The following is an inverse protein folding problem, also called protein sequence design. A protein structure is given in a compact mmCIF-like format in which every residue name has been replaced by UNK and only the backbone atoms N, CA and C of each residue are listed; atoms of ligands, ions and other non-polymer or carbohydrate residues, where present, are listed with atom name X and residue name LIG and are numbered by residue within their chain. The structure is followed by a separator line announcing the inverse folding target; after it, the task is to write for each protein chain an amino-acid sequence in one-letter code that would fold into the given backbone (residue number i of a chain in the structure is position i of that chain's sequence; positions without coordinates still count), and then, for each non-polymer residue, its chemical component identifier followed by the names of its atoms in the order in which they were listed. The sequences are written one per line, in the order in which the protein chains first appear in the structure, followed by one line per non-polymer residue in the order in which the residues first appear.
data_IF_602668157258
#
_entry.id   IF_602668157258
#
_cell.length_a   1.000
_cell.length_b   1.000
_cell.length_c   1.000
_cell.angle_alpha   90.00
_cell.angle_beta   90.00
_cell.angle_gamma   90.00
#
_symmetry.space_group_name_H-M   'P 1'
#
loop_
_entity.id
_entity.type
_entity.pdbx_description
1 polymer ?
#
# COMPACT_ATOMS: atom_id res chain seq x y z
N UNK A 1 -10.50 3.21 13.40
CA UNK A 1 -10.91 4.21 12.43
C UNK A 1 -11.65 2.85 11.15
N UNK A 2 -13.13 3.10 11.39
CA UNK A 2 -13.72 1.96 9.96
C UNK A 2 -13.18 2.46 8.94
N UNK A 3 -13.06 1.67 8.31
CA UNK A 3 -12.65 2.09 6.49
C UNK A 3 -13.92 2.05 5.79
N UNK A 4 -13.74 3.35 5.03
CA UNK A 4 -15.06 3.57 3.66
C UNK A 4 -15.76 2.64 3.29
N UNK A 5 -16.83 2.29 3.24
CA UNK A 5 -17.20 1.34 2.23
C UNK A 5 -18.25 2.13 1.04
N UNK A 6 -18.60 2.87 1.34
CA UNK A 6 -19.45 3.94 0.69
C UNK A 6 -18.66 5.04 -0.10
N UNK A 7 -19.34 5.39 -1.31
CA UNK A 7 -18.69 6.39 -1.60
C UNK A 7 -18.79 8.16 -0.84
N UNK A 8 -19.50 8.02 -0.82
CA UNK A 8 -20.37 8.94 0.22
C UNK A 8 -19.43 9.04 1.50
N UNK A 9 -18.98 8.28 2.48
CA UNK A 9 -17.98 7.64 3.37
C UNK A 9 -16.61 8.11 3.29
N UNK A 10 -15.87 7.66 1.36
CA UNK A 10 -14.90 8.47 1.38
C UNK A 10 -14.75 9.57 0.95
N UNK A 11 -16.24 10.08 0.76
CA UNK A 11 -15.82 11.99 0.56
C UNK A 11 -15.98 12.39 1.67
N UNK A 12 -16.78 11.78 2.77
CA UNK A 12 -16.24 12.60 4.31
C UNK A 12 -15.16 12.33 4.92
N UNK A 13 -14.75 11.34 4.37
CA UNK A 13 -13.10 10.87 5.01
C UNK A 13 -12.25 12.09 4.35
N UNK A 14 -12.63 12.37 3.02
CA UNK A 14 -11.43 13.25 2.39
C UNK A 14 -11.63 14.76 2.89
N UNK A 15 -13.11 15.11 3.03
CA UNK A 15 -13.39 16.65 3.58
C UNK A 15 -12.85 16.41 5.70
N UNK A 16 -12.74 15.44 5.94
CA UNK A 16 -12.35 15.15 7.37
C UNK A 16 -10.53 15.48 7.45
N UNK A 17 -10.03 14.78 6.61
CA UNK A 17 -8.48 15.38 6.30
C UNK A 17 -7.96 16.36 5.82
N UNK A 18 -9.12 17.22 4.84
CA UNK A 18 -8.71 18.18 4.62
C UNK A 18 -8.45 19.41 6.11
N UNK A 19 -9.77 18.72 6.99
CA UNK A 19 -9.73 19.70 7.86
C UNK A 19 -9.15 20.05 8.99
N UNK A 20 -8.53 18.57 8.69
CA UNK A 20 -6.66 18.16 9.89
C UNK A 20 -5.83 18.67 9.08
N UNK A 21 -5.31 19.07 8.18
CA UNK A 21 -4.44 19.30 7.26
C UNK A 21 -4.44 20.86 7.20
N UNK A 22 -5.80 21.44 7.36
CA UNK A 22 -6.00 23.18 7.78
C UNK A 22 -5.71 23.49 8.93
N UNK A 23 -6.31 22.75 10.25
CA UNK A 23 -5.67 22.45 11.48
C UNK A 23 -3.91 22.53 11.74
N UNK A 24 -3.71 21.67 11.11
CA UNK A 24 -1.70 21.40 10.64
C UNK A 24 -1.11 23.01 10.36
N UNK A 25 -1.81 23.45 9.51
CA UNK A 25 -1.54 24.71 8.73
C UNK A 25 -1.23 25.44 9.40
N UNK A 26 -2.68 25.72 10.17
CA UNK A 26 -2.99 27.18 11.18
C UNK A 26 -1.69 26.98 12.45
N UNK A 27 -1.78 25.59 12.79
CA UNK A 27 -1.09 25.34 13.92
C UNK A 27 0.63 26.03 14.23
N UNK A 28 0.77 26.92 14.87
CA UNK A 28 2.15 27.20 14.95
C UNK A 28 3.58 26.90 15.55
N UNK A 29 2.90 25.15 15.73
CA UNK A 29 3.77 24.02 16.66
C UNK A 29 4.48 23.13 15.28
N UNK A 30 5.35 23.58 14.50
CA UNK A 30 5.73 22.65 13.54
C UNK A 30 6.41 21.27 13.61
N UNK A 31 7.74 21.55 14.78
CA UNK A 31 8.48 20.49 14.81
C UNK A 31 7.88 18.80 14.59
N UNK A 32 6.91 18.70 14.96
CA UNK A 32 6.13 17.31 14.78
C UNK A 32 5.02 17.23 13.60
N UNK A 33 4.82 17.94 13.12
CA UNK A 33 3.64 18.25 12.01
C UNK A 33 3.49 17.30 11.21
N UNK A 34 2.47 16.29 10.85
CA UNK A 34 2.37 15.37 10.05
C UNK A 34 1.37 16.06 7.94
N UNK A 35 1.51 17.13 8.79
CA UNK A 35 0.90 18.02 7.08
C UNK A 35 1.05 17.40 6.20
N UNK A 36 2.64 17.38 5.69
CA UNK A 36 3.28 16.99 4.53
C UNK A 36 2.78 15.41 4.21
N UNK A 37 2.58 14.76 5.36
CA UNK A 37 2.26 13.26 5.20
C UNK A 37 1.13 13.21 4.77
N UNK A 38 -0.07 14.15 5.54
CA UNK A 38 -1.62 14.25 5.42
C UNK A 38 -1.79 14.36 3.73
N UNK A 39 -1.34 15.58 3.61
CA UNK A 39 -1.42 16.54 2.25
C UNK A 39 -1.07 15.27 0.91
N UNK A 40 -0.14 14.29 1.10
CA UNK A 40 0.67 13.55 -0.12
C UNK A 40 -0.99 12.36 0.12
N UNK A 41 -1.06 12.20 1.08
CA UNK A 41 -2.25 11.13 1.24
C UNK A 41 -3.77 12.09 0.48
N UNK A 42 -3.87 13.30 0.88
CA UNK A 42 -4.86 13.35 0.56
C UNK A 42 -5.14 13.97 -1.19
N UNK A 43 -3.91 14.07 -1.42
CA UNK A 43 -3.51 13.88 -3.01
C UNK A 43 -4.19 12.69 -3.44
N UNK A 44 -3.67 11.25 -3.32
CA UNK A 44 -3.51 10.26 -3.29
C UNK A 44 -5.60 10.18 -3.09
N UNK A 45 -6.24 10.60 -2.49
CA UNK A 45 -7.42 10.10 -1.89
C UNK A 45 -8.28 10.54 -3.41
N UNK A 46 -8.18 11.68 -3.05
CA UNK A 46 -8.65 13.16 -4.07
C UNK A 46 -8.64 12.23 -5.21
N UNK A 47 -7.48 12.06 -6.06
CA UNK A 47 -7.04 11.33 -7.35
C UNK A 47 -8.06 9.96 -7.61
N UNK A 48 -8.24 9.18 -6.88
CA UNK A 48 -8.89 7.50 -6.79
C UNK A 48 -10.36 8.18 -6.84
N UNK A 49 -10.98 9.09 -5.86
CA UNK A 49 -12.12 9.98 -5.81
C UNK A 49 -12.81 9.74 -7.56
N UNK A 50 -12.31 11.06 -8.10
CA UNK A 50 -12.96 11.27 -9.41
C UNK A 50 -12.03 10.13 -10.07
N UNK A 51 -11.85 9.10 -10.21
CA UNK A 51 -11.78 8.33 -11.20
C UNK A 51 -13.18 7.37 -10.62
N UNK A 52 -14.13 7.34 -11.42
CA UNK A 52 -14.86 6.23 -11.14
C UNK A 52 -14.65 4.99 -11.52
N UNK A 53 -14.37 4.39 -12.42
CA UNK A 53 -13.40 3.04 -12.70
C UNK A 53 -12.41 3.12 -12.04
N UNK A 54 -11.77 3.46 -11.01
CA UNK A 54 -10.69 2.78 -9.78
C UNK A 54 -11.07 3.14 -8.49
N UNK A 55 -12.68 3.43 -7.98
CA UNK A 55 -12.49 3.87 -6.86
C UNK A 55 -13.26 2.77 -6.72
N UNK A 56 -12.81 1.73 -6.17
CA UNK A 56 -13.58 0.21 -5.25
C UNK A 56 -12.87 0.84 -4.12
N UNK A 57 -13.62 -0.01 -2.86
CA UNK A 57 -13.01 0.54 -1.53
C UNK A 57 -11.81 -0.05 -1.25
N UNK A 58 -10.77 -1.15 -1.32
CA UNK A 58 -9.85 -1.39 -1.56
C UNK A 58 -9.44 -2.75 -2.48
N UNK A 59 -9.54 -2.52 -3.46
CA UNK A 59 -9.22 -3.90 -4.68
C UNK A 59 -7.90 -4.46 -4.35
N UNK A 60 -6.58 -4.26 -3.61
CA UNK A 60 -5.76 -5.18 -3.02
C UNK A 60 -6.23 -6.06 -2.14
N UNK A 61 -7.32 -5.14 -1.02
CA UNK A 61 -7.90 -6.08 0.32
C UNK A 61 -8.72 -6.97 -0.17
N UNK A 62 -9.33 -6.61 -0.87
CA UNK A 62 -10.56 -7.04 -1.35
C UNK A 62 -10.23 -8.56 -2.28
N UNK A 63 -9.12 -7.91 -3.28
CA UNK A 63 -8.66 -9.31 -4.02
C UNK A 63 -7.87 -10.48 -3.65
N UNK A 64 -7.13 -9.81 -2.25
CA UNK A 64 -6.44 -11.11 -1.81
C UNK A 64 -7.79 -11.86 -0.60
N UNK A 65 -7.88 -11.29 -0.12
CA UNK A 65 -9.66 -12.07 0.99
C UNK A 65 -9.94 -13.15 -0.12
N UNK A 66 -10.72 -13.12 -1.00
CA UNK A 66 -11.22 -13.85 -2.29
C UNK A 66 -10.42 -14.68 -2.58
N UNK A 67 -8.92 -14.76 -2.73
CA UNK A 67 -7.98 -15.29 -3.74
C UNK A 67 -7.20 -16.01 -2.44
N UNK A 68 -6.58 -15.50 -1.47
CA UNK A 68 -5.78 -16.46 -0.30
C UNK A 68 -6.90 -16.71 0.63
N UNK A 69 -6.59 -18.91 1.23
CA UNK A 69 -7.09 -19.07 2.10
C UNK A 69 -6.15 -18.90 3.05
N UNK A 70 -6.71 -18.16 4.42
CA UNK A 70 -6.17 -18.27 5.58
C UNK A 70 -5.95 -19.39 6.42
N UNK A 71 -5.08 -19.95 7.01
CA UNK A 71 -4.49 -21.21 7.55
C UNK A 71 -3.45 -22.01 7.00
N UNK A 72 -3.61 -21.82 5.40
CA UNK A 72 -3.09 -22.53 4.47
C UNK A 72 -0.99 -22.52 3.92
N UNK A 73 -0.42 -22.63 4.01
CA UNK A 73 1.09 -22.78 3.45
C UNK A 73 1.05 -21.67 2.02
N UNK A 74 1.79 -20.80 2.24
CA UNK A 74 2.21 -19.72 1.09
C UNK A 74 3.69 -18.74 0.97
N UNK A 75 3.76 -18.62 0.01
CA UNK A 75 4.98 -17.59 0.00
C UNK A 75 4.30 -16.37 -0.46
N UNK A 76 5.14 -15.56 0.06
CA UNK A 76 4.80 -13.54 -0.16
C UNK A 76 5.93 -13.26 -0.08
N UNK A 77 5.58 -12.72 -1.62
CA UNK A 77 6.36 -11.52 -1.91
C UNK A 77 6.61 -10.53 -1.89
N UNK A 78 7.32 -9.49 -1.20
CA UNK A 78 6.72 -8.05 -1.72
C UNK A 78 8.19 -7.42 -2.13
N UNK A 79 8.11 -6.28 -3.23
CA UNK A 79 8.91 -5.77 -3.90
C UNK A 79 8.90 -4.30 -3.40
N UNK A 80 9.73 -3.23 -3.24
CA UNK A 80 9.88 -2.02 -3.13
C UNK A 80 10.78 -1.27 -3.81
N UNK A 81 10.48 -0.44 -5.05
CA UNK A 81 11.26 0.27 -5.66
C UNK A 81 11.90 1.32 -5.89
N UNK A 82 11.75 1.65 -4.58
CA UNK A 82 12.06 2.81 -3.70
C UNK A 82 12.99 3.11 -2.36
N UNK A 83 13.24 2.06 -1.97
CA UNK A 83 13.91 1.60 -0.33
C UNK A 83 14.89 0.86 0.25
N UNK A 84 15.55 1.31 1.17
CA UNK A 84 16.48 0.10 1.87
C UNK A 84 15.27 -1.02 2.26
N UNK A 85 15.74 -2.32 2.17
CA UNK A 85 14.97 -3.27 2.14
C UNK A 85 14.22 -3.38 1.00
N UNK A 86 14.89 -3.23 -0.56
CA UNK A 86 14.04 -3.30 -1.86
C UNK A 86 13.09 -4.70 -1.84
N UNK A 87 13.22 -5.70 -1.31
CA UNK A 87 12.73 -6.92 -1.42
C UNK A 87 12.21 -7.67 -0.17
N UNK A 88 11.15 -7.80 0.60
CA UNK A 88 10.78 -9.45 1.83
C UNK A 88 10.02 -10.51 0.47
N UNK A 89 10.70 -11.24 1.24
CA UNK A 89 10.26 -12.66 0.73
C UNK A 89 9.85 -13.22 2.03
N UNK A 90 8.79 -14.21 2.26
CA UNK A 90 8.22 -14.69 3.66
C UNK A 90 7.21 -16.20 3.06
N UNK A 91 8.02 -17.04 4.06
CA UNK A 91 7.00 -18.69 3.86
C UNK A 91 6.67 -18.95 4.89
N UNK A 92 5.48 -19.39 5.14
CA UNK A 92 4.60 -19.48 6.53
C UNK A 92 2.94 -19.88 5.89
N UNK A 93 2.24 -19.40 6.92
CA UNK A 93 0.72 -19.47 7.08
C UNK A 93 0.25 -18.22 7.36
N UNK A 94 -0.28 -17.33 6.51
CA UNK A 94 -1.10 -16.61 7.06
C UNK A 94 -2.42 -16.70 7.60
N UNK A 95 -2.73 -16.24 9.11
CA UNK A 95 -3.35 -16.96 9.62
C UNK A 95 -4.53 -15.39 9.99
N UNK A 96 -4.11 -14.01 9.58
CA UNK A 96 -5.25 -12.95 9.05
C UNK A 96 -4.90 -11.87 8.27
N UNK A 97 -5.56 -11.46 7.54
CA UNK A 97 -5.63 -10.50 6.63
C UNK A 97 -6.47 -9.08 7.17
N UNK A 98 -5.87 -8.32 7.24
CA UNK A 98 -6.28 -6.95 7.13
C UNK A 98 -5.90 -5.49 6.16
N UNK A 99 -7.10 -5.08 6.37
CA UNK A 99 -7.18 -3.51 5.80
C UNK A 99 -5.80 -2.54 6.50
N UNK A 100 -5.50 -2.00 5.40
CA UNK A 100 -4.42 -0.83 5.35
C UNK A 100 -5.20 0.08 6.78
N UNK A 101 -4.76 0.66 8.14
CA UNK A 101 -5.52 1.45 8.95
C UNK A 101 -5.80 2.96 7.87
N UNK A 102 -5.10 3.33 7.07
CA UNK A 102 -5.24 4.41 6.32
C UNK A 102 -5.89 4.13 5.03
N UNK A 103 -6.79 5.16 4.38
CA UNK A 103 -7.04 5.06 3.25
C UNK A 103 -6.56 4.88 1.74
N UNK A 104 -5.59 4.34 1.90
CA UNK A 104 -4.49 3.68 1.31
C UNK A 104 -5.00 2.50 0.14
N UNK A 105 -5.23 2.11 -0.92
CA UNK A 105 -5.18 0.96 -1.23
C UNK A 105 -4.08 -0.02 -0.58
N UNK A 106 -4.26 -1.03 -0.39
CA UNK A 106 -3.27 -2.18 0.15
C UNK A 106 -3.74 -3.14 1.66
N UNK A 107 -2.86 -3.91 1.73
CA UNK A 107 -2.91 -4.66 2.73
C UNK A 107 -2.10 -5.10 4.40
N UNK A 108 -2.34 -5.86 5.11
CA UNK A 108 -1.36 -6.17 6.11
C UNK A 108 -2.13 -7.64 6.47
N UNK A 109 -0.66 -8.52 6.73
CA UNK A 109 -0.16 -10.22 6.86
C UNK A 109 -0.25 -10.12 8.41
N UNK A 110 -0.95 -11.04 8.65
CA UNK A 110 -0.23 -11.81 9.63
C UNK A 110 -0.22 -13.19 9.78
N UNK A 111 1.33 -13.51 9.92
CA UNK A 111 2.15 -14.58 8.91
C UNK A 111 2.85 -15.55 10.13
N UNK A 112 2.49 -16.41 10.06
CA UNK A 112 3.51 -17.31 11.28
C UNK A 112 4.11 -18.11 10.18
N UNK A 113 5.65 -17.40 10.14
CA UNK A 113 6.94 -18.03 8.98
C UNK A 113 7.30 -19.71 10.05
N UNK A 114 7.80 -20.09 8.13
CA UNK A 114 8.33 -22.02 8.14
C UNK A 114 8.81 -21.84 9.57
N UNK A 115 8.93 -22.72 10.77
CA UNK A 115 9.73 -23.16 11.36
C UNK A 115 9.58 -22.37 12.30
N UNK A 116 8.51 -20.92 12.30
CA UNK A 116 7.96 -20.72 13.63
C UNK A 116 7.11 -20.58 14.21
N UNK A 117 6.65 -19.99 15.67
CA UNK A 117 5.57 -20.44 16.62
C UNK A 117 4.30 -18.93 16.87
N UNK A 118 5.43 -18.19 16.27
CA UNK A 118 4.71 -16.57 16.39
C UNK A 118 4.58 -15.96 15.57
N UNK A 119 3.54 -15.34 15.23
CA UNK A 119 3.10 -14.74 14.12
C UNK A 119 4.15 -13.68 13.70
N UNK A 120 4.30 -12.77 13.07
CA UNK A 120 4.87 -11.47 12.15
C UNK A 120 4.11 -10.56 11.41
N UNK A 121 3.91 -9.14 11.45
CA UNK A 121 3.24 -8.23 10.47
C UNK A 121 4.17 -8.04 9.46
N UNK A 122 3.51 -7.94 8.53
CA UNK A 122 3.68 -7.24 6.75
C UNK A 122 2.35 -6.87 6.20
N UNK A 123 3.31 -5.53 5.83
CA UNK A 123 2.37 -4.50 5.40
C UNK A 123 2.98 -4.37 3.83
N UNK A 124 1.58 -3.84 3.29
CA UNK A 124 1.87 -3.42 1.76
C UNK A 124 0.91 -2.49 1.79
N UNK A 125 1.36 -1.09 1.14
CA UNK A 125 0.17 -0.12 0.61
C UNK A 125 0.62 0.06 -0.74
N UNK A 126 -0.50 -0.30 -1.86
CA UNK A 126 -0.34 0.51 -2.78
C UNK A 126 0.25 1.84 -3.38
N UNK A 127 1.02 1.83 -4.44
CA UNK A 127 1.18 3.29 -4.43
C UNK A 127 2.23 4.25 -3.94
N UNK A 128 3.27 2.73 -3.41
CA UNK A 128 5.13 3.31 -3.21
C UNK A 128 5.65 2.70 -4.12
N UNK A 129 5.19 2.61 -5.43
CA UNK A 129 6.16 2.11 -6.24
C UNK A 129 6.47 1.20 -5.89
N UNK A 130 5.56 -0.35 -5.80
CA UNK A 130 5.91 -1.60 -4.45
C UNK A 130 4.63 -2.48 -4.86
N UNK A 131 5.11 -3.71 -5.36
CA UNK A 131 4.60 -5.21 -5.98
C UNK A 131 4.40 -5.99 -4.66
N UNK A 132 3.22 -6.72 -5.00
CA UNK A 132 3.02 -7.74 -4.06
C UNK A 132 2.48 -8.88 -4.88
N UNK A 133 3.43 -10.12 -4.34
CA UNK A 133 2.67 -11.49 -5.10
C UNK A 133 2.69 -12.63 -4.02
N UNK A 134 1.47 -13.14 -4.20
CA UNK A 134 0.97 -14.34 -3.29
C UNK A 134 1.21 -15.18 -3.70
N UNK A 135 2.01 -16.86 -3.06
CA UNK A 135 2.11 -18.14 -3.93
C UNK A 135 1.40 -18.96 -3.25
N UNK A 136 0.98 -20.33 -4.40
CA UNK A 136 0.42 -21.31 -2.96
C UNK A 136 1.54 -22.09 -3.00
N UNK A 137 1.39 -22.50 -1.59
CA UNK A 137 2.56 -23.50 -1.18
C UNK A 137 4.03 -23.10 -0.38
N UNK A 138 4.90 -23.66 0.27
CA UNK A 138 6.22 -22.91 -0.04
C UNK A 138 7.26 -23.09 -0.88
N UNK A 139 6.62 -22.32 -1.53
CA UNK A 139 7.19 -21.94 -3.31
C UNK A 139 9.08 -21.19 -3.01
N UNK A 140 9.95 -22.09 -3.41
CA UNK A 140 11.40 -21.38 -3.14
C UNK A 140 11.46 -20.44 -4.15
N UNK A 141 12.16 -19.57 -3.76
CA UNK A 141 12.38 -18.04 -4.28
C UNK A 141 12.87 -18.19 -5.95
N UNK A 142 13.73 -19.47 -6.28
CA UNK A 142 14.33 -19.74 -7.54
C UNK A 142 12.90 -20.11 -8.50
N UNK A 143 11.98 -20.37 -8.02
CA UNK A 143 10.95 -21.06 -8.59
C UNK A 143 9.62 -20.44 -8.89
N UNK A 144 9.90 -19.12 -8.38
CA UNK A 144 8.56 -18.08 -8.34
C UNK A 144 7.87 -17.91 -9.81
N UNK A 145 8.91 -17.58 -10.72
CA UNK A 145 8.40 -17.51 -12.26
C UNK A 145 8.13 -18.53 -13.12
N UNK A 146 8.02 -19.80 -12.02
CA UNK A 146 7.29 -21.41 -12.32
C UNK A 146 6.23 -21.75 -12.64
N UNK A 147 5.94 -20.91 -11.14
CA UNK A 147 4.38 -21.03 -10.34
C UNK A 147 3.44 -19.67 -10.39
N UNK A 148 2.30 -19.98 -10.83
CA UNK A 148 1.36 -19.50 -10.96
C UNK A 148 0.98 -18.61 -9.89
N UNK A 149 1.22 -17.36 -9.31
CA UNK A 149 0.69 -16.72 -8.20
C UNK A 149 -0.77 -16.49 -7.61
N UNK A 150 -1.13 -16.89 -6.87
CA UNK A 150 -3.05 -16.73 -6.16
C UNK A 150 -3.33 -15.22 -6.32
N UNK A 151 -2.37 -14.28 -6.18
CA UNK A 151 -2.92 -13.14 -6.37
C UNK A 151 -1.57 -12.62 -6.74
N UNK A 152 -1.38 -11.38 -7.63
CA UNK A 152 -0.40 -10.41 -8.08
C UNK A 152 -1.01 -9.20 -8.35
N UNK A 153 -0.27 -8.00 -7.30
CA UNK A 153 -0.84 -6.64 -8.05
C UNK A 153 0.54 -5.57 -8.39
N UNK A 154 0.50 -5.67 -9.62
CA UNK A 154 1.23 -4.98 -9.95
C UNK A 154 1.93 -3.46 -9.63
N UNK A 155 3.06 -2.90 -9.47
CA UNK A 155 2.85 -1.54 -9.39
C UNK A 155 3.75 -1.01 -10.70
N UNK A 156 3.49 -0.49 -11.17
CA UNK A 156 4.04 0.74 -11.79
C UNK A 156 5.45 1.43 -11.32
N UNK A 157 6.54 1.59 -11.77
CA UNK A 157 7.40 1.92 -11.01
C UNK A 157 7.41 3.46 -11.21
N UNK A 158 7.65 4.46 -9.83
CA UNK A 158 7.37 5.16 -9.83
C UNK A 158 8.02 6.04 -11.23
N UNK A 159 7.66 6.77 -11.73
CA UNK A 159 7.80 7.78 -12.82
C UNK A 159 8.74 8.47 -11.85
N UNK A 160 9.89 8.60 -12.55
CA UNK A 160 11.21 9.41 -12.20
C UNK A 160 11.05 10.80 -12.81
N UNK A 161 10.12 11.67 -12.25
CA UNK A 161 10.39 13.03 -13.47
C UNK A 161 12.25 13.38 -13.06
N UNK A 162 13.04 13.37 -14.24
CA UNK A 162 14.16 13.56 -14.21
C UNK A 162 14.63 14.95 -13.53
N UNK A 163 14.80 15.62 -12.97
CA UNK A 163 15.19 17.11 -12.21
C UNK A 163 15.77 18.04 -13.14
N UNK A 164 15.79 17.38 -14.49
CA UNK A 164 16.46 18.24 -15.47
C UNK A 164 15.45 19.47 -16.63
N UNK A 165 15.09 20.36 -15.39
CA UNK A 165 14.40 21.26 -16.39
C UNK A 165 14.10 22.14 -14.83
N UNK A 166 15.14 22.44 -14.24
CA UNK A 166 14.77 23.33 -13.08
C UNK A 166 16.25 24.50 -13.47
N UNK A 167 17.16 24.23 -14.67
CA UNK A 167 18.84 24.68 -14.76
C UNK A 167 18.48 25.31 -15.92
N UNK A 168 17.59 26.18 -16.84
CA UNK A 168 17.49 27.09 -17.81
C UNK A 168 16.52 28.06 -17.99
N UNK A 169 16.53 29.05 -17.02
CA UNK A 169 16.37 30.35 -16.93
C UNK A 169 16.74 31.48 -16.34
N UNK A 170 17.84 31.42 -16.74
CA UNK A 170 18.71 33.50 -15.84
C UNK A 170 18.64 33.64 -17.34
N UNK A 171 18.20 35.13 -17.85
CA UNK A 171 18.06 35.61 -18.94
C UNK A 171 19.40 37.00 -18.50
N UNK A 172 19.59 37.03 -19.85
CA UNK A 172 21.23 37.71 -20.22
C UNK A 172 21.35 38.96 -18.82
#
# INVERSE_FOLDING_TARGET
MTYPQTRDEYRARIMADIFKLVQHIESDFNEYSTAETLARGLHFDVREYFNAERWNPTPVYDGLRDRVTLGTPLSLLIVHHGGHNGRQFVQGRIIDLHSQARPFDGAQFEIVPKGCRNPRRYSYRAGVGASITVYPGHVPETWLEQVRPLYHHAAEPPIQYDQASAATAAPP
#
